data_IF_846927645593
#
_entry.id   IF_846927645593
#
_cell.length_a   1.000
_cell.length_b   1.000
_cell.length_c   1.000
_cell.angle_alpha   90.00
_cell.angle_beta   90.00
_cell.angle_gamma   90.00
#
_symmetry.space_group_name_H-M   'P 1'
#
loop_
_entity.id
_entity.type
_entity.pdbx_description
1 polymer ?
#
# COMPACT_ATOMS: atom_id res chain seq x y z
N UNK A 1 -10.93 0.45 3.11
CA UNK A 1 -11.05 1.10 4.18
C UNK A 1 -10.64 2.89 3.15
N UNK A 2 -11.27 3.89 3.84
CA UNK A 2 -11.29 5.34 3.06
C UNK A 2 -9.45 5.79 3.48
N UNK A 3 -9.28 5.84 2.36
CA UNK A 3 -7.30 6.84 2.49
C UNK A 3 -7.88 7.97 2.53
N UNK A 4 -8.59 8.98 3.31
CA UNK A 4 -8.44 9.99 4.16
C UNK A 4 -8.24 10.41 5.50
N UNK A 5 -7.42 10.57 6.05
CA UNK A 5 -6.78 10.82 7.28
C UNK A 5 -8.13 10.95 8.30
N UNK A 6 -8.92 11.51 7.87
CA UNK A 6 -10.46 11.73 8.72
C UNK A 6 -10.91 10.13 9.04
N UNK A 7 -10.47 8.89 8.36
CA UNK A 7 -11.35 7.75 8.38
C UNK A 7 -10.38 6.54 8.98
N UNK A 8 -9.60 7.10 9.72
CA UNK A 8 -8.46 6.28 10.55
C UNK A 8 -9.06 5.25 11.40
N UNK A 9 -10.25 6.08 12.39
CA UNK A 9 -10.79 5.05 13.16
C UNK A 9 -11.68 4.50 12.69
N UNK A 10 -12.39 4.21 11.55
CA UNK A 10 -12.56 3.36 10.40
C UNK A 10 -11.88 2.35 10.09
N UNK A 11 -10.77 2.86 9.57
CA UNK A 11 -9.49 1.62 9.47
C UNK A 11 -9.34 1.03 10.33
N UNK A 12 -9.37 1.63 11.69
CA UNK A 12 -8.69 0.80 12.63
C UNK A 12 -9.64 -0.62 13.16
N UNK A 13 -10.85 -0.03 13.26
CA UNK A 13 -12.18 -1.07 13.37
C UNK A 13 -11.93 -2.11 12.48
N UNK A 14 -11.79 -1.86 11.21
CA UNK A 14 -12.34 -2.74 10.13
C UNK A 14 -10.63 -3.84 10.12
N UNK A 15 -9.72 -2.75 10.33
CA UNK A 15 -8.31 -3.99 10.34
C UNK A 15 -7.80 -4.31 11.28
N UNK A 16 -8.24 -4.62 12.67
CA UNK A 16 -8.07 -5.46 13.54
C UNK A 16 -8.71 -6.71 13.03
N UNK A 17 -9.61 -6.56 12.47
CA UNK A 17 -10.27 -7.82 11.74
C UNK A 17 -9.99 -8.45 10.11
N UNK A 18 -8.73 -8.34 9.59
CA UNK A 18 -8.62 -7.86 8.19
C UNK A 18 -7.69 -9.12 8.18
N UNK A 19 -7.96 -10.15 7.97
CA UNK A 19 -6.80 -11.53 7.48
C UNK A 19 -5.85 -10.86 6.65
N UNK A 20 -5.85 -10.41 6.01
CA UNK A 20 -5.01 -9.06 4.81
C UNK A 20 -5.17 -7.91 4.06
N UNK A 21 -4.77 -7.01 3.84
CA UNK A 21 -4.99 -5.98 3.02
C UNK A 21 -4.46 -5.71 1.88
N UNK A 22 -5.39 -5.04 0.59
CA UNK A 22 -5.05 -5.05 -0.27
C UNK A 22 -4.37 -3.15 -0.31
N UNK A 23 -3.26 -3.14 -1.28
CA UNK A 23 -2.53 -1.79 -1.14
C UNK A 23 -3.20 -1.35 -2.53
N UNK A 24 -3.62 -0.70 -2.53
CA UNK A 24 -3.38 0.00 -4.25
C UNK A 24 -2.70 1.10 -4.54
N UNK A 25 -1.81 1.12 -5.44
CA UNK A 25 -0.80 2.14 -5.70
C UNK A 25 -1.15 2.82 -7.12
N UNK A 26 -1.17 4.35 -7.66
CA UNK A 26 -1.07 4.53 -8.66
C UNK A 26 0.71 4.34 -9.46
N UNK A 27 0.78 3.50 -10.57
CA UNK A 27 1.58 3.51 -11.55
C UNK A 27 2.41 4.81 -11.83
N UNK A 28 1.38 5.43 -12.07
CA UNK A 28 1.76 7.33 -12.80
C UNK A 28 2.65 8.08 -11.87
N UNK A 29 2.18 7.85 -10.22
CA UNK A 29 2.44 8.76 -8.80
C UNK A 29 3.49 7.80 -7.79
N UNK A 30 3.51 6.64 -8.30
CA UNK A 30 4.34 5.68 -7.12
C UNK A 30 3.90 5.38 -5.48
N UNK A 31 5.13 5.31 -4.85
CA UNK A 31 4.33 5.40 -3.27
C UNK A 31 4.35 6.58 -2.76
N UNK A 32 3.18 7.22 -2.74
CA UNK A 32 3.00 8.20 -1.56
C UNK A 32 2.93 8.58 0.05
N UNK A 33 2.77 9.80 0.64
CA UNK A 33 2.64 9.40 2.09
C UNK A 33 1.88 8.86 2.48
N UNK A 34 0.27 8.81 1.72
CA UNK A 34 -0.86 7.89 2.04
C UNK A 34 -0.18 6.57 2.33
N UNK A 35 0.24 6.28 1.14
CA UNK A 35 0.61 4.67 1.26
C UNK A 35 1.94 4.10 2.30
N UNK A 36 2.63 4.90 2.63
CA UNK A 36 3.26 4.43 3.88
C UNK A 36 2.62 4.41 5.35
N UNK A 37 1.73 5.66 5.61
CA UNK A 37 0.91 5.80 6.64
C UNK A 37 -0.44 4.59 6.60
N UNK A 38 -0.73 4.02 5.42
CA UNK A 38 -1.36 2.78 5.39
C UNK A 38 -1.45 1.55 5.72
N UNK A 39 0.59 1.29 5.52
CA UNK A 39 1.65 -0.05 5.43
C UNK A 39 1.71 0.32 7.02
N UNK A 40 2.18 1.61 7.79
CA UNK A 40 2.20 1.60 9.05
C UNK A 40 1.18 0.83 9.56
N UNK A 41 0.26 2.11 9.65
CA UNK A 41 -1.58 1.35 10.04
C UNK A 41 -1.46 -0.15 10.10
N UNK A 42 -1.74 -0.70 9.37
CA UNK A 42 -1.92 -2.11 8.70
C UNK A 42 -0.90 -3.11 9.90
N UNK A 43 0.13 -2.51 10.29
CA UNK A 43 1.02 -3.45 10.80
C UNK A 43 0.58 -3.04 12.22
N UNK A 44 0.34 -1.96 12.75
CA UNK A 44 -0.08 -1.97 14.27
C UNK A 44 -1.25 -2.16 14.50
N UNK A 45 -2.23 -2.32 13.71
CA UNK A 45 -3.75 -3.05 13.40
C UNK A 45 -3.29 -4.35 13.80
N UNK A 46 -2.31 -5.04 13.29
CA UNK A 46 -2.22 -6.81 12.97
C UNK A 46 -2.06 -7.23 11.94
N UNK A 47 -2.54 -6.56 10.71
CA UNK A 47 -2.98 -7.43 9.23
C UNK A 47 -1.30 -7.95 9.16
N UNK A 48 -1.66 -9.57 8.53
CA UNK A 48 -0.21 -10.16 8.47
C UNK A 48 -0.24 -10.16 7.11
N UNK A 49 -0.90 -9.54 6.20
CA UNK A 49 -0.07 -9.67 4.45
C UNK A 49 -0.93 -8.61 3.85
N UNK A 50 0.42 -8.20 2.96
CA UNK A 50 -0.65 -7.08 2.20
C UNK A 50 0.06 -7.24 0.83
N UNK A 51 -1.31 -7.44 -0.12
CA UNK A 51 -1.25 -7.83 -1.44
C UNK A 51 -1.38 -6.36 -2.01
N UNK A 52 -0.21 -6.51 -3.32
CA UNK A 52 -0.05 -5.00 -4.02
C UNK A 52 -0.47 -4.92 -5.50
N UNK A 53 -1.73 -3.88 -5.31
CA UNK A 53 -1.89 -3.63 -6.95
C UNK A 53 -1.74 -2.35 -7.64
N UNK A 54 -0.75 -2.59 -8.19
CA UNK A 54 -0.38 -1.61 -9.40
C UNK A 54 -1.72 -1.04 -10.16
N UNK A 55 -2.38 -0.03 -10.07
CA UNK A 55 -3.13 0.54 -11.28
C UNK A 55 -2.78 1.64 -11.84
N UNK A 56 -3.32 2.11 -12.94
CA UNK A 56 -3.66 2.79 -13.66
C UNK A 56 -2.16 2.50 -14.87
N UNK A 57 -1.56 1.57 -14.89
CA UNK A 57 -0.50 0.82 -15.88
C UNK A 57 -0.94 1.05 -17.33
N UNK A 58 -2.27 1.06 -17.71
CA UNK A 58 -2.42 1.94 -19.09
C UNK A 58 -1.98 3.15 -19.38
N UNK A 59 -1.64 4.06 -18.43
CA UNK A 59 -1.07 5.54 -18.25
C UNK A 59 0.06 5.45 -18.56
N UNK A 60 0.96 4.30 -18.20
CA UNK A 60 2.53 4.15 -17.92
C UNK A 60 2.80 3.22 -19.66
N UNK A 61 3.30 3.99 -20.11
CA UNK A 61 3.86 3.28 -21.44
C UNK A 61 5.21 2.56 -21.57
N UNK A 62 6.09 3.14 -20.22
CA UNK A 62 7.47 2.70 -19.99
C UNK A 62 7.56 1.30 -19.04
N UNK A 63 7.66 0.29 -19.45
CA UNK A 63 8.11 -0.27 -18.50
C UNK A 63 9.39 -0.60 -17.41
N UNK A 64 10.46 -0.01 -17.69
CA UNK A 64 10.97 0.19 -16.68
C UNK A 64 10.73 1.13 -15.86
N UNK A 65 9.45 2.38 -15.77
CA UNK A 65 8.96 2.65 -15.21
C UNK A 65 8.37 2.18 -13.95
N UNK A 66 7.64 1.11 -14.89
CA UNK A 66 6.83 0.00 -13.66
C UNK A 66 7.79 -0.65 -13.08
N UNK A 67 8.81 -1.27 -13.71
CA UNK A 67 9.69 -2.08 -12.39
C UNK A 67 9.82 -1.16 -11.45
N UNK A 68 10.72 0.20 -11.46
CA UNK A 68 11.11 0.88 -10.64
C UNK A 68 9.96 1.27 -9.79
N UNK A 69 8.61 1.56 -9.88
CA UNK A 69 7.33 1.80 -9.14
C UNK A 69 7.09 0.75 -8.04
N UNK A 70 7.63 -0.94 -8.73
CA UNK A 70 7.01 -2.10 -8.32
C UNK A 70 7.99 -2.30 -6.89
N UNK A 71 9.35 -1.68 -7.68
CA UNK A 71 10.97 -2.14 -6.35
C UNK A 71 10.62 -1.11 -5.16
N UNK A 72 10.64 0.20 -5.47
CA UNK A 72 10.13 0.93 -4.22
C UNK A 72 9.12 0.43 -3.43
N UNK A 73 7.83 -0.37 -4.20
CA UNK A 73 6.44 -0.46 -2.92
C UNK A 73 7.09 -1.51 -2.62
N UNK A 74 8.10 -2.53 -3.02
CA UNK A 74 8.57 -3.84 -2.25
C UNK A 74 9.45 -3.23 -1.02
N UNK A 75 9.97 -2.51 -1.51
CA UNK A 75 11.52 -1.78 -0.12
C UNK A 75 10.90 -1.13 0.65
N UNK A 76 9.92 -0.34 0.68
CA UNK A 76 8.36 0.18 1.29
C UNK A 76 7.61 -0.76 2.39
N UNK A 77 7.38 -1.87 1.69
CA UNK A 77 6.63 -3.15 1.89
C UNK A 77 7.81 -3.58 3.21
N UNK A 78 9.07 -4.10 2.67
CA UNK A 78 9.84 -4.94 3.61
C UNK A 78 10.34 -3.84 4.77
N UNK A 79 10.69 -2.36 5.01
CA UNK A 79 10.73 -1.48 5.46
C UNK A 79 9.80 -1.59 6.71
N UNK A 80 8.43 -1.91 6.46
CA UNK A 80 7.20 -2.30 7.55
C UNK A 80 7.06 -3.28 7.91
N UNK A 81 7.87 -4.59 7.65
CA UNK A 81 8.15 -5.74 8.41
C UNK A 81 7.02 -6.85 7.16
N UNK A 82 6.77 -6.07 6.61
CA UNK A 82 5.88 -6.45 5.29
C UNK A 82 6.97 -7.82 4.67
N UNK A 83 6.52 -9.38 4.31
CA UNK A 83 7.65 -9.62 3.13
C UNK A 83 7.31 -8.88 1.81
N UNK A 84 8.23 -8.01 1.64
CA UNK A 84 8.34 -7.49 0.14
C UNK A 84 9.20 -8.10 -1.09
#
# INVERSE_FOLDING_TARGET
CPGHADYVKNMITGAAQMDGAILVVAATDGPMPQTREHILLGRQVGVPYIIVFLNKCDMVDDEELLELVEMEVRELLSQYDFPG
#
